data_IF_447301472078
#
_entry.id   IF_447301472078
#
_cell.length_a   1.000
_cell.length_b   1.000
_cell.length_c   1.000
_cell.angle_alpha   90.00
_cell.angle_beta   90.00
_cell.angle_gamma   90.00
#
_symmetry.space_group_name_H-M   'P 1'
#
loop_
_entity.id
_entity.type
_entity.pdbx_description
1 polymer ?
#
# COMPACT_ATOMS: atom_id res chain seq x y z
N UNK A 1 17.26 -3.48 -24.28
CA UNK A 1 17.22 -1.66 -23.97
C UNK A 1 16.22 -1.51 -23.08
N UNK A 2 16.79 -1.18 -21.23
CA UNK A 2 16.35 -1.11 -20.20
C UNK A 2 15.82 0.56 -20.13
N UNK A 3 14.39 -0.23 -19.87
CA UNK A 3 13.88 0.94 -18.75
C UNK A 3 14.04 1.28 -17.52
N UNK A 4 15.17 2.04 -17.45
CA UNK A 4 15.34 2.82 -15.25
C UNK A 4 14.30 3.87 -15.71
N UNK A 5 13.30 3.70 -15.14
CA UNK A 5 12.76 4.43 -14.34
C UNK A 5 12.96 4.57 -13.10
N UNK A 6 13.72 5.97 -13.32
CA UNK A 6 14.17 6.35 -11.71
C UNK A 6 12.94 7.64 -11.54
N UNK A 7 11.63 6.95 -10.89
CA UNK A 7 11.00 8.09 -9.79
C UNK A 7 11.67 8.43 -8.88
N UNK A 8 12.16 9.69 -8.87
CA UNK A 8 12.11 10.00 -7.49
C UNK A 8 11.23 10.62 -6.72
N UNK A 9 10.59 9.98 -5.78
CA UNK A 9 9.46 10.68 -5.50
C UNK A 9 10.44 11.58 -4.65
N UNK A 10 10.36 12.78 -4.81
CA UNK A 10 9.96 14.01 -4.11
C UNK A 10 9.73 13.75 -2.83
N UNK A 11 10.12 13.31 -1.54
CA UNK A 11 9.72 13.53 0.03
C UNK A 11 8.28 14.72 0.03
N UNK A 12 7.37 14.95 -0.19
CA UNK A 12 6.29 16.14 0.21
C UNK A 12 6.06 15.97 1.71
N UNK A 13 7.12 15.68 2.86
CA UNK A 13 7.04 15.98 4.34
C UNK A 13 6.35 17.52 4.36
N UNK A 14 6.18 18.52 3.57
CA UNK A 14 6.00 19.90 3.05
C UNK A 14 4.65 20.57 2.53
N UNK A 15 3.83 19.26 1.91
CA UNK A 15 2.19 19.61 2.14
C UNK A 15 1.60 19.52 3.50
N UNK A 16 1.34 20.30 3.91
CA UNK A 16 0.32 20.31 5.54
C UNK A 16 -0.79 19.15 5.31
N UNK A 17 -0.62 18.14 5.05
CA UNK A 17 -1.56 17.09 5.06
C UNK A 17 -2.34 16.57 6.34
N UNK A 18 -3.73 17.21 6.87
CA UNK A 18 -4.00 16.42 8.17
C UNK A 18 -3.67 14.77 8.09
N UNK A 19 -2.85 14.46 9.39
CA UNK A 19 -2.79 13.60 10.06
C UNK A 19 -4.25 12.75 9.99
N UNK A 20 -5.23 13.15 10.08
CA UNK A 20 -6.88 12.29 10.06
C UNK A 20 -7.26 12.18 8.58
N UNK A 21 -6.82 12.97 7.49
CA UNK A 21 -6.68 12.68 6.22
C UNK A 21 -6.16 11.59 5.51
N UNK A 22 -5.13 10.83 6.20
CA UNK A 22 -4.08 10.03 5.83
C UNK A 22 -3.78 8.52 6.15
N UNK A 23 -3.89 7.79 5.42
CA UNK A 23 -4.11 6.49 5.89
C UNK A 23 -2.14 5.78 5.58
N UNK A 24 -1.99 5.28 6.24
CA UNK A 24 -0.14 4.62 6.01
C UNK A 24 -0.72 2.60 5.81
N UNK A 25 -0.99 2.02 4.82
CA UNK A 25 -1.49 1.14 4.68
C UNK A 25 -0.29 0.13 5.57
N UNK A 26 0.85 0.41 5.20
CA UNK A 26 1.90 -0.45 6.21
C UNK A 26 1.33 -0.56 7.82
N UNK A 27 1.48 0.45 8.57
CA UNK A 27 1.01 0.24 9.53
C UNK A 27 -0.08 -0.27 9.63
N UNK A 28 -1.40 0.37 8.71
CA UNK A 28 -2.09 -0.41 9.17
C UNK A 28 -3.03 -1.79 8.81
N UNK A 29 -2.47 -2.53 7.78
CA UNK A 29 -2.62 -3.67 7.58
C UNK A 29 -1.17 -4.80 8.34
N UNK A 30 -0.44 -4.12 9.44
CA UNK A 30 0.10 -4.26 10.38
C UNK A 30 1.01 -5.39 9.70
N UNK A 31 1.74 -5.17 8.63
CA UNK A 31 2.79 -6.06 7.98
C UNK A 31 3.87 -6.13 8.21
N UNK A 32 4.18 -5.52 9.25
CA UNK A 32 5.18 -6.20 10.09
C UNK A 32 5.45 -7.64 11.03
N UNK A 33 3.92 -7.54 11.57
CA UNK A 33 3.59 -8.65 12.21
C UNK A 33 2.97 -9.46 11.57
N UNK A 34 2.47 -9.70 9.98
CA UNK A 34 1.91 -10.40 9.30
C UNK A 34 3.08 -11.64 8.51
N UNK A 35 3.44 -12.72 8.77
CA UNK A 35 4.09 -13.52 8.76
C UNK A 35 4.11 -14.78 7.02
N UNK A 36 2.52 -14.56 6.89
CA UNK A 36 1.80 -15.16 6.25
C UNK A 36 1.86 -14.88 4.69
N UNK A 37 2.28 -15.09 3.56
CA UNK A 37 2.41 -14.61 2.65
C UNK A 37 3.40 -13.52 2.02
N UNK A 38 4.14 -13.14 3.76
CA UNK A 38 4.70 -11.66 3.59
C UNK A 38 6.35 -11.73 4.32
N UNK A 39 6.92 -11.31 3.85
CA UNK A 39 8.24 -11.00 4.18
C UNK A 39 8.93 -9.81 4.59
N UNK A 40 9.72 -9.21 5.48
CA UNK A 40 9.95 -8.09 5.57
C UNK A 40 11.63 -8.04 4.90
N UNK A 41 11.87 -6.89 4.15
CA UNK A 41 13.06 -6.95 3.07
C UNK A 41 13.56 -5.56 3.37
N UNK A 42 15.07 -5.19 2.96
CA UNK A 42 15.45 -3.68 2.72
C UNK A 42 14.42 -2.96 1.91
N UNK A 43 14.21 -1.82 1.78
CA UNK A 43 13.54 -0.83 0.66
C UNK A 43 14.53 -0.43 -0.23
N UNK A 44 13.77 -0.06 -0.84
CA UNK A 44 14.58 0.93 -2.28
C UNK A 44 15.93 2.29 -1.37
N UNK A 45 15.22 3.17 -0.21
CA UNK A 45 15.86 3.81 0.24
C UNK A 45 16.75 3.59 1.73
N UNK A 46 18.26 3.77 1.65
CA UNK A 46 18.44 3.08 2.99
C UNK A 46 18.23 3.19 4.71
N UNK A 47 17.80 2.46 5.23
CA UNK A 47 17.12 2.13 6.32
C UNK A 47 15.42 2.27 5.75
N UNK A 48 14.97 2.38 4.68
CA UNK A 48 13.70 1.83 4.75
C UNK A 48 13.26 0.31 4.43
N UNK A 49 12.14 0.34 5.32
CA UNK A 49 11.70 -1.00 5.07
C UNK A 49 10.76 -1.62 3.81
N UNK A 50 10.53 -2.56 3.19
CA UNK A 50 9.80 -2.88 2.53
C UNK A 50 8.99 -4.38 2.67
N UNK A 51 8.38 -4.45 1.87
CA UNK A 51 7.71 -5.83 2.21
C UNK A 51 7.46 -6.63 0.60
N UNK A 52 7.92 -7.85 1.44
CA UNK A 52 7.83 -8.70 -0.26
C UNK A 52 6.51 -9.76 -0.32
N UNK A 53 5.78 -9.99 -1.33
CA UNK A 53 4.73 -10.58 -1.33
C UNK A 53 5.05 -11.85 -1.86
N UNK A 54 5.16 -12.98 -1.16
CA UNK A 54 5.74 -14.67 -1.82
C UNK A 54 4.64 -15.27 -2.00
N UNK A 55 4.73 -16.81 -3.00
CA UNK A 55 3.92 -17.38 -3.27
C UNK A 55 2.49 -17.25 -3.98
N UNK A 56 1.49 -18.27 -3.49
CA UNK A 56 0.05 -18.06 -3.70
C UNK A 56 -0.81 -16.97 -3.09
N UNK A 57 -0.15 -16.85 -1.78
CA UNK A 57 -0.67 -15.94 -0.98
C UNK A 57 -0.53 -14.65 -0.70
N UNK A 58 -0.87 -13.84 -1.82
CA UNK A 58 -0.47 -12.46 -2.08
C UNK A 58 -1.53 -11.43 -1.88
N UNK A 59 -2.82 -11.86 -1.20
CA UNK A 59 -3.77 -11.34 -1.20
C UNK A 59 -3.27 -10.91 0.55
N UNK A 60 -3.91 -9.62 1.13
CA UNK A 60 -4.01 -8.98 2.39
C UNK A 60 -5.29 -8.55 2.48
N UNK A 61 -6.54 -9.09 3.36
CA UNK A 61 -7.07 -8.61 3.68
C UNK A 61 -7.30 -7.57 4.68
N UNK A 62 -7.48 -6.73 4.96
CA UNK A 62 -7.96 -4.82 6.07
C UNK A 62 -9.07 -5.80 6.95
N UNK A 63 -8.65 -5.78 7.96
CA UNK A 63 -9.37 -6.05 9.03
C UNK A 63 -10.58 -5.11 9.13
N UNK A 64 -11.73 -5.34 9.33
CA UNK A 64 -13.04 -4.58 9.44
C UNK A 64 -13.02 -3.24 9.88
N UNK A 65 -12.13 -2.87 11.18
CA UNK A 65 -11.75 -1.62 11.47
C UNK A 65 -11.05 -0.51 10.26
N UNK A 66 -9.79 -1.21 9.53
CA UNK A 66 -8.79 -0.55 8.87
C UNK A 66 -9.61 -0.13 7.37
N UNK A 67 -10.63 -0.77 7.17
CA UNK A 67 -11.58 -0.93 5.99
C UNK A 67 -12.59 0.21 6.14
N UNK A 68 -13.43 -0.07 7.46
CA UNK A 68 -14.13 1.63 7.97
C UNK A 68 -13.33 2.42 7.97
N UNK A 69 -12.07 2.94 8.23
CA UNK A 69 -11.54 3.71 8.32
C UNK A 69 -11.60 4.39 6.73
N UNK A 70 -11.03 3.62 6.33
CA UNK A 70 -10.71 3.94 4.82
C UNK A 70 -11.85 4.63 4.07
N UNK A 71 -13.14 4.08 4.01
CA UNK A 71 -14.34 4.26 4.02
C UNK A 71 -14.68 5.74 4.60
N UNK A 72 -14.72 6.03 5.94
CA UNK A 72 -14.75 7.54 6.07
C UNK A 72 -13.76 8.30 5.59
N UNK A 73 -12.45 8.24 5.27
CA UNK A 73 -11.71 8.85 4.57
C UNK A 73 -11.63 9.06 3.43
N UNK A 74 -12.41 8.34 2.32
CA UNK A 74 -13.53 8.51 1.44
C UNK A 74 -15.06 9.43 1.58
N UNK A 75 -15.37 9.28 2.75
CA UNK A 75 -16.67 10.28 2.84
C UNK A 75 -17.06 11.65 2.40
N UNK A 76 -17.27 11.95 1.80
CA UNK A 76 -18.03 13.36 1.00
C UNK A 76 -16.34 13.66 0.33
N UNK A 77 -15.60 12.63 -0.02
CA UNK A 77 -14.68 13.06 -0.98
C UNK A 77 -14.70 12.49 -2.24
N UNK A 78 -14.40 13.48 -3.25
CA UNK A 78 -14.86 13.25 -4.69
C UNK A 78 -13.07 12.53 -5.36
N UNK A 79 -11.69 12.65 -4.08
CA UNK A 79 -10.97 12.15 -4.96
C UNK A 79 -10.00 12.03 -3.43
N UNK A 80 -8.93 10.96 -4.33
CA UNK A 80 -7.82 10.65 -3.58
C UNK A 80 -6.60 10.57 -4.14
N UNK A 81 -5.78 10.61 -3.57
CA UNK A 81 -4.21 10.67 -3.99
C UNK A 81 -3.76 9.43 -2.95
N UNK A 82 -2.98 8.17 -4.10
CA UNK A 82 -2.43 7.00 -3.90
C UNK A 82 -1.21 7.40 -3.92
N UNK A 83 -0.51 7.06 -3.08
CA UNK A 83 1.05 6.71 -3.26
C UNK A 83 1.80 5.53 -2.63
N UNK A 84 2.94 4.99 -3.99
CA UNK A 84 3.37 3.51 -3.71
C UNK A 84 4.59 3.48 -4.22
N UNK A 85 5.36 2.92 -3.61
CA UNK A 85 6.84 2.24 -4.20
C UNK A 85 6.85 0.95 -4.33
N UNK A 86 6.54 0.43 -5.44
CA UNK A 86 6.61 -1.04 -6.07
C UNK A 86 7.43 -1.28 -6.84
N UNK A 87 8.21 -2.73 -6.47
CA UNK A 87 9.26 -3.35 -7.17
C UNK A 87 8.32 -4.69 -7.91
N UNK A 88 8.63 -4.91 -8.94
CA UNK A 88 7.52 -5.82 -9.51
C UNK A 88 8.83 -6.67 -10.88
N UNK A 89 8.20 -7.92 -10.96
CA UNK A 89 9.02 -8.38 -11.85
C UNK A 89 8.47 -8.04 -13.34
N UNK A 90 9.30 -7.64 -14.82
CA UNK A 90 9.13 -7.34 -15.85
C UNK A 90 7.39 -8.38 -16.38
N UNK A 91 7.17 -7.76 -17.19
CA UNK A 91 6.13 -8.53 -17.99
C UNK A 91 5.29 -9.56 -16.75
N UNK A 92 4.92 -8.45 -15.64
CA UNK A 92 3.85 -9.32 -15.08
C UNK A 92 2.62 -8.09 -14.97
N UNK A 93 1.28 -8.64 -14.45
CA UNK A 93 0.66 -8.20 -13.75
C UNK A 93 0.23 -8.78 -12.00
N UNK A 94 -0.40 -7.25 -11.41
CA UNK A 94 -0.54 -7.48 -9.88
C UNK A 94 -1.66 -6.14 -9.54
N UNK A 95 -1.88 -6.42 -8.43
CA UNK A 95 -2.99 -5.41 -7.93
C UNK A 95 -2.06 -5.23 -6.74
N UNK A 96 -2.37 -3.45 -6.64
CA UNK A 96 -2.07 -2.43 -5.51
C UNK A 96 -2.84 -2.36 -4.04
N UNK A 97 -3.89 -1.91 -4.65
CA UNK A 97 -4.94 -1.65 -3.78
C UNK A 97 -6.24 -2.54 -5.03
N UNK A 98 -7.39 -3.20 -4.21
CA UNK A 98 -8.73 -3.59 -4.33
C UNK A 98 -9.88 -3.21 -2.83
N UNK A 99 -10.68 -2.20 -3.34
CA UNK A 99 -11.67 -1.97 -2.94
C UNK A 99 -12.58 -2.42 -3.37
N UNK A 100 -13.71 -3.58 -2.77
CA UNK A 100 -14.23 -4.54 -3.19
C UNK A 100 -15.62 -4.25 -1.86
N UNK A 101 -16.71 -4.42 -2.28
CA UNK A 101 -18.11 -4.53 -1.30
C UNK A 101 -18.13 -5.78 -1.24
N UNK A 102 -18.26 -6.85 -0.18
CA UNK A 102 -18.56 -7.94 -0.04
C UNK A 102 -19.84 -8.04 0.10
N UNK A 103 -20.26 -8.77 -1.01
CA UNK A 103 -21.75 -9.42 -1.39
C UNK A 103 -22.13 -9.86 0.20
N UNK A 104 -23.12 -9.28 0.76
CA UNK A 104 -23.67 -9.90 1.87
C UNK A 104 -24.46 -11.43 1.58
N UNK A 105 -23.66 -12.31 1.63
CA UNK A 105 -24.68 -13.62 1.83
C UNK A 105 -25.78 -14.28 2.81
#
# INVERSE_FOLDING_TARGET
NAFRCLLNAFCLVGFGLDPDLQMDFITELDLVNTTFGVTQVSGLHNASKAFLFQDTEREIHAAPHVSEKLIQLFRNKSEFTFLATVQQKPSTSGVILSIRELEHR
#
